data_IF_321137023675
#
_entry.id   IF_321137023675
#
_cell.length_a   1.000
_cell.length_b   1.000
_cell.length_c   1.000
_cell.angle_alpha   90.00
_cell.angle_beta   90.00
_cell.angle_gamma   90.00
#
_symmetry.space_group_name_H-M   'P 1'
#
loop_
_entity.id
_entity.type
_entity.pdbx_description
1 polymer ?
#
# COMPACT_ATOMS: atom_id res chain seq x y z
N UNK A 1 36.63 -37.98 -2.50
CA UNK A 1 35.47 -38.34 -1.28
C UNK A 1 34.24 -37.09 -1.92
N UNK A 2 33.17 -38.06 -2.50
CA UNK A 2 31.97 -38.25 -2.99
C UNK A 2 31.04 -37.74 -1.50
N UNK A 3 30.40 -36.54 -1.72
CA UNK A 3 29.09 -36.53 -1.23
C UNK A 3 27.98 -36.88 -1.93
N UNK A 4 27.44 -37.60 -1.63
CA UNK A 4 25.92 -37.78 -2.50
C UNK A 4 25.18 -36.87 -2.27
N UNK A 5 24.33 -36.46 -3.47
CA UNK A 5 23.08 -35.52 -3.89
C UNK A 5 21.89 -36.06 -3.31
N UNK A 6 21.65 -35.41 -2.54
CA UNK A 6 19.99 -36.39 -2.58
C UNK A 6 18.89 -35.93 -3.31
N UNK A 7 18.74 -36.72 -4.02
CA UNK A 7 17.05 -36.54 -5.27
C UNK A 7 16.14 -36.85 -4.48
N UNK A 8 15.56 -35.87 -3.67
CA UNK A 8 14.15 -35.94 -3.04
C UNK A 8 13.46 -34.48 -3.85
N UNK A 9 13.55 -34.00 -4.68
CA UNK A 9 12.28 -33.29 -4.56
C UNK A 9 11.91 -33.43 -5.95
N UNK A 10 10.41 -33.82 -5.25
CA UNK A 10 8.81 -34.26 -5.51
C UNK A 10 8.73 -33.14 -6.77
N UNK A 11 8.65 -33.66 -8.22
CA UNK A 11 7.71 -32.99 -8.76
C UNK A 11 6.36 -32.37 -8.65
N UNK A 12 5.95 -31.02 -8.27
CA UNK A 12 4.49 -30.93 -8.14
C UNK A 12 3.78 -31.32 -8.80
N UNK A 13 3.17 -32.23 -8.66
CA UNK A 13 2.21 -33.20 -9.54
C UNK A 13 0.84 -32.57 -9.24
N UNK A 14 0.10 -31.67 -9.82
CA UNK A 14 -1.06 -31.57 -10.04
C UNK A 14 -2.03 -32.38 -10.16
N UNK A 15 -2.90 -32.71 -9.83
CA UNK A 15 -4.32 -33.49 -9.91
C UNK A 15 -5.50 -32.64 -10.04
N UNK A 16 -5.66 -32.31 -11.19
CA UNK A 16 -6.66 -31.89 -11.51
C UNK A 16 -7.83 -32.74 -11.59
N UNK A 17 -8.93 -32.60 -10.79
CA UNK A 17 -10.56 -32.80 -10.73
C UNK A 17 -10.71 -32.85 -11.95
N UNK A 18 -10.94 -34.21 -12.83
CA UNK A 18 -12.11 -34.39 -14.04
C UNK A 18 -13.57 -33.73 -13.87
N UNK A 19 -13.48 -32.59 -14.38
CA UNK A 19 -14.76 -32.04 -14.59
C UNK A 19 -15.09 -32.03 -16.14
N UNK A 20 -16.22 -32.12 -15.92
CA UNK A 20 -17.00 -32.51 -17.45
C UNK A 20 -16.57 -31.35 -18.35
N UNK A 21 -16.48 -31.93 -19.48
CA UNK A 21 -16.49 -31.07 -20.88
C UNK A 21 -17.51 -30.29 -21.03
N UNK A 22 -18.03 -28.77 -20.11
CA UNK A 22 -18.65 -27.47 -20.82
C UNK A 22 -18.34 -27.08 -22.04
N UNK A 23 -19.70 -27.11 -22.80
CA UNK A 23 -19.22 -26.70 -24.52
C UNK A 23 -19.03 -25.39 -24.54
N UNK A 24 -18.24 -24.64 -25.64
CA UNK A 24 -17.65 -24.06 -25.41
C UNK A 24 -18.22 -22.84 -25.25
N UNK A 25 -19.10 -22.60 -25.35
CA UNK A 25 -20.12 -21.14 -25.23
C UNK A 25 -20.60 -20.75 -23.55
N UNK A 26 -20.15 -21.83 -23.13
CA UNK A 26 -20.67 -21.65 -21.58
C UNK A 26 -19.26 -21.40 -20.51
N UNK A 27 -18.62 -21.55 -20.99
CA UNK A 27 -17.21 -21.94 -20.19
C UNK A 27 -16.90 -20.12 -19.49
N UNK A 28 -16.72 -20.41 -18.19
CA UNK A 28 -16.23 -19.40 -17.36
C UNK A 28 -15.00 -18.91 -17.44
N UNK A 29 -14.94 -17.27 -18.00
CA UNK A 29 -13.47 -17.23 -18.22
C UNK A 29 -12.54 -17.40 -16.75
N UNK A 30 -11.26 -17.63 -16.93
CA UNK A 30 -10.48 -18.26 -15.86
C UNK A 30 -9.19 -16.50 -15.97
N UNK A 31 -9.95 -16.23 -14.27
CA UNK A 31 -8.94 -15.48 -13.75
C UNK A 31 -8.29 -15.67 -12.78
N UNK A 32 -6.97 -15.75 -12.88
CA UNK A 32 -5.59 -15.46 -11.92
C UNK A 32 -5.62 -14.23 -11.47
N UNK A 33 -5.73 -14.31 -9.87
CA UNK A 33 -5.82 -13.18 -9.27
C UNK A 33 -4.08 -12.81 -8.31
N UNK A 34 -3.21 -11.99 -8.65
CA UNK A 34 -1.81 -11.70 -7.59
C UNK A 34 -2.14 -10.23 -6.90
N UNK A 35 -1.51 -10.81 -5.65
CA UNK A 35 -1.79 -10.23 -4.31
C UNK A 35 -0.95 -10.71 -3.11
N UNK A 36 -0.72 -9.69 -2.15
CA UNK A 36 0.53 -10.39 -1.13
C UNK A 36 -0.23 -9.55 0.61
N UNK A 37 -0.74 -8.14 0.97
CA UNK A 37 -1.26 -7.80 1.64
C UNK A 37 -2.65 -7.94 1.73
N UNK A 38 -3.08 -7.24 3.41
CA UNK A 38 -4.28 -7.50 3.28
C UNK A 38 -5.70 -6.88 2.48
N UNK A 39 -4.88 -5.33 2.08
CA UNK A 39 -5.47 -4.71 0.97
C UNK A 39 -6.34 -5.57 -0.15
N UNK A 40 -4.95 -6.48 -0.62
CA UNK A 40 -5.66 -7.48 -1.48
C UNK A 40 -6.70 -8.67 -1.35
N UNK A 41 -5.78 -9.04 0.50
CA UNK A 41 -6.75 -10.14 0.17
C UNK A 41 -8.53 -9.53 0.35
N UNK A 42 -8.80 -8.70 0.38
CA UNK A 42 -9.90 -7.96 0.91
C UNK A 42 -10.48 -7.60 -0.86
N UNK A 43 -9.81 -7.81 -1.70
CA UNK A 43 -9.88 -7.58 -2.41
C UNK A 43 -10.52 -9.04 -3.29
N UNK A 44 -9.52 -9.67 -3.24
CA UNK A 44 -9.79 -11.59 -3.50
C UNK A 44 -11.03 -11.81 -2.91
N UNK A 45 -11.07 -11.60 -1.64
CA UNK A 45 -12.73 -11.81 -1.18
C UNK A 45 -13.91 -11.74 -2.18
N UNK A 46 -14.50 -9.87 -2.20
CA UNK A 46 -15.16 -9.50 -2.79
C UNK A 46 -14.88 -9.95 -4.18
N UNK A 47 -13.95 -10.62 -5.16
CA UNK A 47 -13.79 -10.78 -6.31
C UNK A 47 -14.52 -12.29 -6.37
N UNK A 48 -14.31 -12.95 -5.09
CA UNK A 48 -14.56 -14.26 -5.33
C UNK A 48 -16.07 -14.14 -5.44
N UNK A 49 -16.59 -12.84 -4.19
CA UNK A 49 -17.83 -13.32 -3.88
C UNK A 49 -18.84 -12.68 -5.10
N UNK A 50 -18.53 -12.11 -6.01
CA UNK A 50 -19.25 -11.12 -7.27
C UNK A 50 -19.20 -12.46 -8.02
N UNK A 51 -18.21 -13.31 -8.43
CA UNK A 51 -17.75 -14.26 -9.11
C UNK A 51 -18.55 -15.46 -8.85
N UNK A 52 -19.42 -15.84 -8.08
CA UNK A 52 -20.12 -16.40 -7.62
C UNK A 52 -21.68 -16.29 -7.74
N UNK A 53 -22.12 -15.11 -7.23
CA UNK A 53 -23.21 -14.40 -7.46
C UNK A 53 -23.67 -14.25 -8.69
N UNK A 54 -23.01 -14.45 -9.88
CA UNK A 54 -23.12 -13.94 -11.43
C UNK A 54 -24.00 -15.50 -11.77
N UNK A 55 -24.75 -14.70 -13.30
CA UNK A 55 -26.11 -15.71 -13.18
C UNK A 55 -25.10 -16.50 -14.31
N UNK A 56 -25.85 -18.23 -14.97
CA UNK A 56 -25.16 -19.07 -15.10
C UNK A 56 -24.94 -18.46 -16.84
N UNK A 57 -25.41 -17.89 -17.44
CA UNK A 57 -25.77 -17.42 -18.76
C UNK A 57 -25.31 -16.32 -19.61
N UNK A 58 -24.30 -15.99 -19.14
CA UNK A 58 -23.56 -14.47 -19.88
C UNK A 58 -21.82 -14.81 -20.11
N UNK A 59 -21.32 -14.71 -21.42
CA UNK A 59 -20.30 -14.83 -21.34
C UNK A 59 -19.19 -14.23 -20.63
N UNK A 60 -19.76 -13.17 -19.70
CA UNK A 60 -19.08 -12.46 -19.18
C UNK A 60 -18.93 -12.85 -17.89
N UNK A 61 -18.95 -14.16 -17.10
CA UNK A 61 -19.19 -14.97 -16.11
C UNK A 61 -17.84 -15.54 -15.90
N UNK A 62 -16.72 -15.61 -15.12
CA UNK A 62 -15.22 -15.83 -14.50
C UNK A 62 -15.33 -16.41 -13.39
N UNK A 63 -14.21 -17.31 -12.96
CA UNK A 63 -13.99 -18.00 -11.96
C UNK A 63 -12.74 -17.68 -11.24
N UNK A 64 -12.16 -17.50 -10.64
CA UNK A 64 -10.46 -17.42 -9.88
C UNK A 64 -9.97 -18.81 -9.70
N UNK A 65 -9.11 -19.16 -10.64
CA UNK A 65 -8.97 -20.47 -10.94
C UNK A 65 -7.75 -20.65 -10.11
N UNK A 66 -6.83 -19.56 -9.19
CA UNK A 66 -5.51 -19.78 -8.97
C UNK A 66 -5.21 -17.72 -8.29
N UNK A 67 -4.23 -18.15 -7.47
CA UNK A 67 -3.66 -17.00 -6.79
C UNK A 67 -2.17 -17.47 -6.69
N UNK A 68 -1.61 -16.08 -6.93
CA UNK A 68 -0.14 -15.76 -6.95
C UNK A 68 -0.06 -14.91 -5.74
N UNK A 69 1.07 -15.37 -4.76
CA UNK A 69 1.62 -14.18 -3.49
C UNK A 69 2.95 -14.33 -3.36
N UNK A 70 2.87 -13.36 -2.37
CA UNK A 70 4.36 -13.57 -2.33
C UNK A 70 4.79 -15.07 -1.47
N UNK A 71 5.94 -15.72 -1.54
CA UNK A 71 6.44 -16.81 -0.10
C UNK A 71 5.88 -16.62 0.73
N UNK A 72 5.19 -17.57 2.05
CA UNK A 72 5.60 -17.50 3.15
C UNK A 72 6.80 -16.67 4.00
N UNK A 73 6.67 -15.68 4.74
CA UNK A 73 7.50 -15.05 5.45
C UNK A 73 7.64 -15.60 7.28
N UNK A 74 8.97 -15.51 7.87
CA UNK A 74 8.95 -15.91 9.10
C UNK A 74 8.99 -14.46 9.98
N UNK A 75 7.77 -14.29 11.06
CA UNK A 75 7.38 -12.97 12.11
C UNK A 75 8.75 -12.98 12.22
N UNK A 76 9.72 -11.49 12.59
CA UNK A 76 10.68 -11.14 12.61
C UNK A 76 11.14 -11.72 14.50
N UNK A 77 10.02 -12.90 15.15
CA UNK A 77 10.60 -13.09 16.46
C UNK A 77 11.60 -14.45 16.39
N UNK A 78 12.66 -14.48 16.77
CA UNK A 78 13.47 -15.53 16.93
C UNK A 78 12.51 -16.83 17.09
N UNK A 79 12.23 -18.11 16.01
CA UNK A 79 11.26 -19.45 16.40
C UNK A 79 10.24 -19.54 15.82
N UNK A 80 9.85 -17.78 15.12
CA UNK A 80 8.12 -17.87 14.68
C UNK A 80 8.44 -19.16 13.44
N UNK A 81 7.34 -19.65 13.19
CA UNK A 81 6.70 -20.54 11.99
C UNK A 81 6.37 -19.56 10.62
N UNK A 82 7.16 -20.02 9.74
CA UNK A 82 6.68 -19.09 7.94
C UNK A 82 4.88 -19.51 8.43
N UNK A 83 4.47 -17.94 8.02
CA UNK A 83 2.95 -17.76 7.99
C UNK A 83 2.87 -17.47 6.45
N UNK A 84 1.52 -17.78 5.76
CA UNK A 84 1.42 -17.89 4.59
C UNK A 84 0.77 -15.69 4.58
N UNK A 85 0.80 -15.38 3.44
CA UNK A 85 0.60 -14.32 3.25
C UNK A 85 -1.14 -13.77 3.64
N UNK A 86 -1.25 -12.70 3.79
CA UNK A 86 -2.84 -12.18 4.19
C UNK A 86 -3.91 -13.10 2.55
N UNK A 87 -3.29 -12.74 1.63
CA UNK A 87 -3.84 -13.68 0.24
C UNK A 87 -3.49 -14.71 0.30
N UNK A 88 -2.61 -15.29 0.48
CA UNK A 88 -2.74 -16.83 0.50
C UNK A 88 -3.86 -17.33 1.54
N UNK A 89 -3.73 -17.26 2.98
CA UNK A 89 -4.99 -17.40 3.84
C UNK A 89 -6.27 -17.49 3.28
N UNK A 90 -6.31 -16.19 2.50
CA UNK A 90 -7.41 -15.57 2.39
C UNK A 90 -8.04 -17.11 0.99
N UNK A 91 -7.04 -17.46 0.21
CA UNK A 91 -7.24 -18.20 -0.49
C UNK A 91 -7.14 -19.80 -0.46
N UNK A 92 -6.76 -19.93 0.85
CA UNK A 92 -6.44 -21.15 1.11
C UNK A 92 -8.32 -21.68 1.95
N UNK A 93 -8.83 -20.42 2.69
CA UNK A 93 -10.19 -20.90 3.25
C UNK A 93 -10.78 -20.61 1.71
N UNK A 94 -10.67 -20.03 0.67
CA UNK A 94 -11.80 -20.26 0.01
C UNK A 94 -11.84 -21.60 -0.91
N UNK A 95 -10.39 -22.08 -0.86
CA UNK A 95 -10.24 -23.39 -1.70
C UNK A 95 -9.69 -23.15 -2.93
N UNK A 96 -9.25 -21.94 -3.20
CA UNK A 96 -8.64 -21.49 -4.63
C UNK A 96 -6.76 -22.14 -4.22
N UNK A 97 -6.68 -22.44 -5.66
CA UNK A 97 -4.92 -22.65 -5.87
C UNK A 97 -3.96 -21.88 -5.31
N UNK A 98 -3.30 -22.02 -4.37
CA UNK A 98 -1.97 -20.85 -4.27
C UNK A 98 -1.01 -21.49 -4.73
N UNK A 99 -0.34 -20.63 -5.49
CA UNK A 99 0.99 -20.75 -5.77
C UNK A 99 1.91 -19.58 -4.97
N UNK A 100 2.98 -19.41 -4.80
CA UNK A 100 4.24 -18.60 -4.31
C UNK A 100 5.44 -18.53 -5.25
N UNK A 101 5.98 -18.25 -6.03
CA UNK A 101 6.84 -18.77 -6.80
C UNK A 101 8.32 -17.09 -6.36
N UNK A 102 8.90 -17.84 -5.76
CA UNK A 102 10.11 -17.33 -5.27
C UNK A 102 10.51 -15.97 -6.30
N UNK A 103 10.42 -16.19 -7.51
CA UNK A 103 10.51 -15.64 -8.79
C UNK A 103 9.69 -15.58 -9.95
N UNK A 104 8.95 -14.42 -10.17
CA UNK A 104 7.83 -14.59 -11.16
C UNK A 104 8.51 -14.72 -12.43
N UNK A 105 10.34 -14.36 -13.05
CA UNK A 105 10.64 -15.34 -14.17
C UNK A 105 10.92 -16.52 -14.54
N UNK A 106 11.06 -17.68 -13.21
CA UNK A 106 10.94 -19.32 -13.28
C UNK A 106 10.52 -19.67 -14.34
N UNK A 107 10.93 -20.49 -15.26
CA UNK A 107 10.67 -21.26 -16.21
C UNK A 107 9.41 -21.72 -15.90
N UNK A 108 9.91 -22.47 -15.32
CA UNK A 108 8.90 -23.95 -15.39
C UNK A 108 7.54 -23.13 -14.20
N UNK A 109 7.72 -22.17 -13.51
CA UNK A 109 6.36 -21.26 -13.10
C UNK A 109 5.63 -20.81 -14.30
N UNK A 110 6.26 -20.74 -14.95
CA UNK A 110 6.07 -20.19 -16.61
C UNK A 110 4.95 -20.93 -17.38
N UNK A 111 6.15 -22.13 -17.35
CA UNK A 111 5.09 -23.19 -18.39
C UNK A 111 4.40 -23.90 -17.65
N UNK A 112 3.94 -23.44 -16.54
CA UNK A 112 2.59 -24.47 -15.95
C UNK A 112 1.67 -23.80 -15.77
N UNK A 113 2.18 -22.06 -15.66
CA UNK A 113 0.84 -21.41 -15.95
C UNK A 113 0.41 -20.91 -17.59
N UNK A 114 1.21 -21.21 -18.54
CA UNK A 114 0.71 -21.71 -19.98
C UNK A 114 0.24 -22.58 -20.18
N UNK A 115 0.29 -23.28 -19.73
CA UNK A 115 -0.14 -25.47 -20.03
C UNK A 115 -1.13 -25.12 -19.31
N UNK A 116 -1.06 -25.30 -17.84
CA UNK A 116 -1.86 -25.91 -16.73
C UNK A 116 -3.02 -24.83 -16.74
N UNK A 117 -2.83 -23.63 -15.85
CA UNK A 117 -3.61 -22.65 -15.48
C UNK A 117 -3.92 -21.87 -16.73
N UNK A 118 -3.59 -21.49 -18.18
CA UNK A 118 -4.56 -20.74 -19.38
C UNK A 118 -5.36 -19.63 -18.57
N UNK A 119 -4.44 -18.68 -17.49
CA UNK A 119 -5.40 -17.33 -17.78
C UNK A 119 -6.06 -16.88 -18.91
N UNK A 120 -7.48 -16.02 -19.02
CA UNK A 120 -8.12 -15.49 -19.82
C UNK A 120 -7.33 -13.93 -18.82
N UNK A 121 -7.65 -14.06 -17.48
CA UNK A 121 -7.70 -12.26 -17.22
C UNK A 121 -6.67 -12.90 -15.79
N UNK A 122 -5.96 -11.84 -15.83
CA UNK A 122 -4.59 -11.86 -14.59
C UNK A 122 -5.43 -10.24 -14.12
N UNK A 123 -5.33 -10.38 -12.39
CA UNK A 123 -5.93 -9.11 -11.56
C UNK A 123 -4.65 -8.90 -10.94
N UNK A 124 -4.13 -7.99 -10.57
CA UNK A 124 -2.91 -7.56 -9.73
C UNK A 124 -3.58 -6.66 -8.76
N UNK A 125 -3.00 -6.75 -7.23
CA UNK A 125 -3.83 -5.55 -6.19
C UNK A 125 -2.32 -5.85 -5.70
N UNK A 126 -1.71 -4.65 -5.33
CA UNK A 126 -0.54 -4.85 -4.26
C UNK A 126 0.39 -6.18 -4.89
N UNK A 127 0.71 -6.62 -5.14
CA UNK A 127 1.49 -7.75 -5.33
C UNK A 127 2.86 -8.08 -5.00
N UNK A 128 3.81 -6.75 -5.24
CA UNK A 128 4.90 -6.74 -4.45
C UNK A 128 6.16 -7.39 -5.29
N UNK A 129 6.05 -8.09 -6.87
CA UNK A 129 6.92 -8.18 -7.48
C UNK A 129 6.83 -7.55 -8.97
N UNK A 130 7.94 -7.27 -9.65
CA UNK A 130 8.06 -6.92 -11.11
C UNK A 130 7.35 -8.50 -11.87
N UNK A 131 6.50 -8.50 -13.00
CA UNK A 131 5.70 -9.14 -13.96
C UNK A 131 6.65 -9.30 -14.88
N UNK A 132 7.15 -10.08 -15.32
CA UNK A 132 8.04 -10.39 -16.58
C UNK A 132 7.61 -10.25 -17.92
N UNK A 133 8.07 -10.15 -18.86
CA UNK A 133 6.80 -10.22 -20.32
C UNK A 133 6.51 -11.33 -20.74
N UNK A 134 6.74 -12.14 -20.78
CA UNK A 134 6.52 -13.60 -20.82
C UNK A 134 5.34 -14.09 -20.44
N UNK A 135 4.93 -13.79 -18.92
CA UNK A 135 4.07 -13.97 -18.05
C UNK A 135 2.78 -12.75 -18.67
N UNK A 136 3.01 -11.37 -18.49
CA UNK A 136 2.07 -10.22 -19.16
C UNK A 136 1.39 -10.98 -20.58
N UNK A 137 2.02 -11.57 -21.39
CA UNK A 137 1.76 -12.20 -22.57
C UNK A 137 0.92 -13.35 -22.38
N UNK A 138 1.16 -13.97 -21.44
CA UNK A 138 0.22 -15.48 -21.28
C UNK A 138 -1.36 -15.20 -21.36
N UNK A 139 -1.99 -13.82 -19.95
CA UNK A 139 -3.33 -14.28 -20.13
C UNK A 139 -4.09 -13.62 -21.59
N UNK A 140 -5.03 -14.29 -21.98
CA UNK A 140 -5.50 -13.55 -23.67
C UNK A 140 -6.27 -12.32 -23.29
N UNK A 141 -6.91 -11.75 -22.03
CA UNK A 141 -7.37 -10.56 -22.13
C UNK A 141 -6.71 -9.42 -21.56
N UNK A 142 -5.15 -10.23 -20.74
CA UNK A 142 -3.91 -8.80 -20.69
C UNK A 142 -4.32 -9.34 -19.01
N UNK A 143 -3.62 -8.56 -18.59
CA UNK A 143 -3.11 -8.45 -17.03
C UNK A 143 -3.67 -6.89 -16.38
N UNK A 144 -4.50 -6.76 -16.06
CA UNK A 144 -4.96 -5.22 -15.15
C UNK A 144 -4.72 -5.29 -13.70
N UNK A 145 -4.59 -4.10 -13.04
CA UNK A 145 -4.31 -3.35 -11.96
C UNK A 145 -4.87 -2.62 -11.07
N UNK A 146 -5.16 -2.50 -9.63
CA UNK A 146 -5.75 -1.47 -8.72
C UNK A 146 -4.63 -0.97 -8.09
N UNK A 147 -4.59 0.59 -8.92
CA UNK A 147 -3.40 1.42 -8.37
C UNK A 147 -3.88 2.62 -7.37
N UNK A 148 -3.75 2.86 -6.41
CA UNK A 148 -4.62 3.60 -5.29
C UNK A 148 -4.07 4.96 -5.81
N UNK A 149 -4.19 5.41 -6.78
CA UNK A 149 -3.75 7.50 -7.35
C UNK A 149 -4.58 7.12 -8.82
N UNK A 150 -4.51 8.68 -9.05
CA UNK A 150 -4.89 9.18 -10.23
C UNK A 150 -4.18 9.16 -10.96
N UNK A 151 -3.50 7.89 -11.79
CA UNK A 151 -3.16 7.72 -12.81
C UNK A 151 -2.66 9.34 -14.21
N UNK A 152 -1.89 9.67 -14.63
CA UNK A 152 -0.59 9.36 -15.02
C UNK A 152 0.37 9.75 -13.34
N UNK A 153 -0.39 10.88 -12.44
CA UNK A 153 0.14 11.20 -11.33
C UNK A 153 0.77 9.44 -10.22
N UNK A 154 1.82 9.61 -9.59
CA UNK A 154 1.81 8.57 -8.40
C UNK A 154 2.15 7.54 -9.05
N UNK A 155 2.78 7.41 -10.27
CA UNK A 155 3.66 5.76 -10.81
C UNK A 155 4.74 5.54 -9.67
N UNK A 156 4.27 4.07 -9.13
CA UNK A 156 5.38 3.51 -8.38
C UNK A 156 4.84 2.95 -7.01
N UNK A 157 5.38 3.28 -6.18
CA UNK A 157 5.96 2.06 -4.90
C UNK A 157 4.91 2.38 -3.81
N UNK A 158 4.70 3.62 -3.93
CA UNK A 158 4.02 4.50 -2.30
C UNK A 158 3.46 5.69 -3.13
N UNK A 159 2.38 5.46 -3.85
CA UNK A 159 1.42 6.34 -4.50
C UNK A 159 0.54 7.18 -3.45
N UNK A 160 -0.28 6.32 -2.16
CA UNK A 160 -0.93 6.65 -1.42
C UNK A 160 0.23 7.80 -0.38
N UNK A 161 0.98 7.01 -0.06
CA UNK A 161 1.59 7.97 1.07
C UNK A 161 2.56 9.29 0.17
N UNK A 162 2.42 9.11 -0.69
CA UNK A 162 3.47 10.60 -1.51
C UNK A 162 2.08 11.43 -2.01
N UNK A 163 0.95 11.00 -2.12
CA UNK A 163 -0.02 11.82 -2.28
C UNK A 163 -0.72 12.47 -1.14
N UNK A 164 -0.37 11.82 -0.12
CA UNK A 164 -0.95 12.56 1.82
C UNK A 164 -0.02 13.30 1.90
N UNK A 165 1.57 13.14 1.45
CA UNK A 165 2.85 13.97 2.00
C UNK A 165 2.33 15.19 0.92
N UNK A 166 1.84 15.16 -0.52
CA UNK A 166 2.01 16.56 -0.97
C UNK A 166 0.68 17.20 -0.82
N UNK A 167 -0.22 16.84 -0.07
CA UNK A 167 -1.58 17.26 0.10
C UNK A 167 -2.18 17.28 -1.07
N UNK A 168 -2.59 16.09 -1.67
CA UNK A 168 -3.70 16.18 -2.86
C UNK A 168 -5.28 15.80 -2.38
N UNK A 169 -5.85 16.40 -2.37
CA UNK A 169 -7.19 16.15 -2.11
C UNK A 169 -7.61 17.09 -3.57
N UNK A 170 -8.84 16.58 -4.44
CA UNK A 170 -8.72 15.10 -4.43
C UNK A 170 -7.71 13.71 -4.05
N UNK A 171 -8.05 12.86 -3.66
CA UNK A 171 -7.41 11.45 -4.33
C UNK A 171 -8.14 10.86 -5.10
N UNK A 172 -7.59 9.34 -5.44
CA UNK A 172 -8.35 8.36 -6.08
C UNK A 172 -7.49 7.52 -6.61
N UNK A 173 -8.25 6.27 -7.07
CA UNK A 173 -7.72 5.44 -7.59
C UNK A 173 -7.94 5.20 -9.27
N UNK A 174 -7.08 4.01 -9.62
CA UNK A 174 -6.95 4.00 -11.43
C UNK A 174 -7.09 2.55 -11.62
N UNK A 175 -7.72 1.89 -12.59
CA UNK A 175 -7.69 0.57 -12.98
C UNK A 175 -7.23 0.13 -14.37
N UNK A 176 -5.83 -0.20 -14.31
CA UNK A 176 -5.51 0.10 -15.72
C UNK A 176 -4.82 -1.17 -16.22
N UNK A 177 -4.52 -0.93 -17.59
CA UNK A 177 -3.53 -2.41 -18.02
C UNK A 177 -2.18 -2.77 -17.47
N UNK A 178 -1.69 -3.85 -17.49
CA UNK A 178 -0.20 -3.96 -16.83
C UNK A 178 0.74 -3.67 -17.86
N UNK A 179 1.83 -3.07 -17.99
CA UNK A 179 2.66 -3.20 -18.85
C UNK A 179 4.47 -3.13 -18.31
N UNK A 180 5.55 -3.70 -18.87
CA UNK A 180 6.55 -3.99 -18.33
C UNK A 180 6.99 -2.53 -17.31
N UNK A 181 6.39 -1.20 -18.37
CA UNK A 181 7.02 0.03 -17.54
C UNK A 181 5.59 0.07 -16.56
N UNK A 182 6.87 0.75 -15.00
CA UNK A 182 6.09 0.50 -13.87
C UNK A 182 4.87 1.37 -13.85
N UNK A 183 3.26 1.08 -13.93
CA UNK A 183 2.32 1.57 -14.04
C UNK A 183 1.82 2.82 -14.85
N UNK A 184 2.75 2.33 -16.23
CA UNK A 184 2.52 3.18 -17.51
C UNK A 184 1.52 2.51 -18.04
N UNK A 185 0.95 1.61 -18.04
CA UNK A 185 -0.08 0.82 -18.71
C UNK A 185 -1.61 1.59 -19.09
N UNK A 186 -2.10 1.59 -20.50
CA UNK A 186 -3.91 2.08 -20.72
C UNK A 186 -4.56 2.51 -19.37
N UNK A 187 -5.18 3.33 -19.26
CA UNK A 187 -6.33 3.55 -18.14
C UNK A 187 -7.28 2.90 -18.41
N UNK A 188 -8.17 1.85 -17.71
CA UNK A 188 -9.26 1.38 -17.81
C UNK A 188 -10.42 2.27 -17.46
N UNK A 189 -10.25 2.61 -16.27
CA UNK A 189 -11.04 3.46 -15.55
C UNK A 189 -10.62 4.05 -14.50
N UNK A 190 -11.19 5.36 -13.68
CA UNK A 190 -10.42 6.17 -12.59
C UNK A 190 -11.87 6.65 -11.62
N UNK A 191 -11.87 6.38 -10.57
CA UNK A 191 -12.20 7.20 -9.83
C UNK A 191 -12.02 8.22 -8.66
N UNK A 192 -12.01 9.53 -8.56
CA UNK A 192 -11.55 10.39 -7.84
C UNK A 192 -12.48 10.65 -7.11
N UNK A 193 -12.35 10.55 -5.39
CA UNK A 193 -12.39 11.11 -4.43
C UNK A 193 -12.35 12.08 -3.54
N UNK A 194 -12.71 12.80 -2.62
CA UNK A 194 -12.41 14.05 -1.89
C UNK A 194 -12.80 13.33 -0.27
N UNK A 195 -11.18 13.83 0.03
CA UNK A 195 -11.26 13.35 1.55
C UNK A 195 -12.52 14.12 2.85
N UNK A 196 -12.60 15.17 2.28
CA UNK A 196 -13.23 15.90 3.16
C UNK A 196 -15.07 15.12 3.42
N UNK A 197 -15.32 14.54 2.10
CA UNK A 197 -17.04 14.38 2.09
C UNK A 197 -17.06 13.27 2.55
N UNK A 198 -15.39 12.35 2.90
CA UNK A 198 -15.81 11.04 3.85
C UNK A 198 -15.95 10.98 5.09
N UNK A 199 -15.72 12.33 5.96
CA UNK A 199 -15.27 12.10 7.30
C UNK A 199 -14.06 11.36 7.72
N UNK A 200 -13.21 11.20 6.11
CA UNK A 200 -12.45 11.00 7.08
C UNK A 200 -11.10 11.36 8.28
N UNK A 201 -11.88 11.83 9.29
CA UNK A 201 -10.83 12.24 10.07
C UNK A 201 -9.09 11.97 10.26
N UNK A 202 -8.57 12.87 10.33
CA UNK A 202 -7.05 12.18 10.36
C UNK A 202 -7.09 11.08 9.34
N UNK A 203 -6.55 11.76 7.73
CA UNK A 203 -6.98 11.42 6.77
C UNK A 203 -4.91 10.59 6.64
N UNK A 204 -4.65 9.65 7.07
CA UNK A 204 -3.77 9.08 7.34
C UNK A 204 -3.62 8.02 6.28
N UNK A 205 -2.44 7.59 6.01
CA UNK A 205 -2.52 6.41 5.11
C UNK A 205 -3.13 4.69 5.71
N UNK A 206 -2.94 4.70 7.17
CA UNK A 206 -3.06 3.65 7.32
C UNK A 206 -4.61 3.38 7.25
N UNK A 207 -5.33 4.88 6.77
CA UNK A 207 -6.78 4.66 6.52
C UNK A 207 -7.10 4.91 5.15
N UNK A 208 -6.77 5.68 4.46
CA UNK A 208 -6.88 6.17 2.70
C UNK A 208 -6.91 4.60 2.03
N UNK A 209 -5.59 4.11 2.31
CA UNK A 209 -4.99 2.78 1.29
C UNK A 209 -6.55 1.66 1.24
N UNK A 210 -6.72 1.34 2.23
CA UNK A 210 -7.51 0.09 2.25
C UNK A 210 -9.35 0.75 1.34
N UNK A 211 -9.60 2.01 1.79
CA UNK A 211 -10.74 2.94 1.32
C UNK A 211 -9.96 2.61 0.00
N UNK A 212 -9.08 3.33 -1.03
CA UNK A 212 -8.96 3.53 -2.02
C UNK A 212 -9.04 2.04 -2.83
N UNK A 213 -8.22 0.87 -2.10
CA UNK A 213 -7.95 -0.42 -2.80
C UNK A 213 -9.70 -0.91 -2.78
N UNK A 214 -11.07 -0.57 -1.48
CA UNK A 214 -12.10 -0.65 -1.67
C UNK A 214 -12.99 -0.28 -2.70
N UNK A 215 -12.64 1.34 -2.88
CA UNK A 215 -13.22 1.65 -4.36
C UNK A 215 -12.67 0.94 -5.62
N UNK A 216 -10.98 0.59 -5.69
CA UNK A 216 -10.97 0.19 -6.59
C UNK A 216 -11.11 -1.17 -7.48
N UNK A 217 -11.38 -1.82 -5.85
CA UNK A 217 -12.41 -3.11 -6.38
C UNK A 217 -13.44 -3.17 -6.83
N UNK A 218 -14.32 -2.33 -6.52
CA UNK A 218 -15.77 -1.76 -6.64
C UNK A 218 -15.67 -1.25 -8.41
N UNK A 219 -14.83 -0.57 -8.60
CA UNK A 219 -14.52 -0.21 -9.64
C UNK A 219 -13.91 -1.07 -11.09
N UNK A 220 -13.04 -2.04 -10.23
CA UNK A 220 -12.80 -3.14 -11.34
C UNK A 220 -14.02 -3.69 -11.95
N UNK A 221 -14.78 -4.27 -10.20
CA UNK A 221 -15.67 -5.65 -10.54
C UNK A 221 -16.75 -5.10 -11.68
N UNK A 222 -17.38 -3.29 -11.80
CA UNK A 222 -18.12 -2.50 -12.44
C UNK A 222 -17.38 -2.94 -14.01
N UNK A 223 -16.48 -2.96 -14.07
CA UNK A 223 -15.39 -2.67 -15.69
C UNK A 223 -15.47 -4.37 -16.15
N UNK A 224 -15.18 -5.03 -15.09
CA UNK A 224 -14.77 -6.70 -15.46
C UNK A 224 -16.04 -7.10 -16.72
N UNK A 225 -17.27 -7.05 -16.76
CA UNK A 225 -18.33 -7.54 -17.53
C UNK A 225 -17.38 -7.15 -19.09
N UNK A 226 -17.05 -5.80 -19.44
CA UNK A 226 -16.60 -5.10 -20.02
C UNK A 226 -15.14 -5.58 -20.91
N UNK A 227 -14.47 -6.22 -19.66
CA UNK A 227 -13.15 -6.68 -20.42
C UNK A 227 -13.45 -7.77 -20.61
N UNK A 228 -14.01 -9.05 -19.64
CA UNK A 228 -14.05 -9.96 -20.03
C UNK A 228 -14.89 -10.26 -21.28
N UNK A 229 -15.93 -9.94 -21.96
CA UNK A 229 -16.34 -9.29 -23.19
C UNK A 229 -15.37 -9.39 -24.18
N UNK A 230 -14.59 -8.60 -23.62
CA UNK A 230 -13.85 -7.91 -24.84
C UNK A 230 -14.32 -6.25 -25.53
N UNK A 231 -14.95 -5.75 -24.82
CA UNK A 231 -15.44 -4.25 -24.88
C UNK A 231 -14.27 -3.52 -24.83
N UNK A 232 -13.52 -3.69 -23.76
CA UNK A 232 -12.64 -2.76 -23.73
C UNK A 232 -11.50 -3.81 -23.74
N UNK A 233 -10.56 -3.19 -24.39
CA UNK A 233 -9.08 -3.81 -24.46
C UNK A 233 -8.12 -2.78 -24.37
N UNK A 234 -6.74 -3.50 -24.45
CA UNK A 234 -5.56 -3.07 -24.45
C UNK A 234 -5.36 -1.41 -25.25
N UNK A 235 -5.44 -2.22 -26.57
CA UNK A 235 -5.84 -1.14 -27.68
C UNK A 235 -6.28 0.35 -27.52
N UNK A 236 -7.76 -0.05 -26.86
CA UNK A 236 -8.60 1.05 -26.96
C UNK A 236 -8.32 1.86 -25.91
N UNK A 237 -8.17 1.29 -24.72
CA UNK A 237 -7.91 1.70 -23.57
C UNK A 237 -7.30 3.38 -23.37
N UNK A 238 -7.64 4.04 -22.24
CA UNK A 238 -6.97 5.33 -22.84
C UNK A 238 -5.66 5.61 -22.09
N UNK A 239 -4.53 6.02 -23.21
CA UNK A 239 -3.12 6.25 -23.30
C UNK A 239 -2.81 7.68 -21.81
N UNK A 240 -2.07 6.90 -20.85
CA UNK A 240 -1.56 7.76 -19.86
C UNK A 240 -1.01 8.95 -20.49
N UNK A 241 -1.18 10.34 -20.29
CA UNK A 241 0.08 11.56 -20.68
C UNK A 241 1.54 11.23 -20.02
N UNK A 242 2.37 11.17 -20.85
CA UNK A 242 3.89 10.94 -19.90
C UNK A 242 4.19 12.35 -19.60
N UNK A 243 3.57 13.70 -20.12
CA UNK A 243 3.62 14.61 -19.85
C UNK A 243 3.66 15.35 -17.74
N UNK A 244 2.89 14.34 -17.54
CA UNK A 244 2.04 14.97 -16.34
C UNK A 244 2.21 13.71 -15.41
N UNK A 245 3.23 13.04 -15.34
CA UNK A 245 3.49 11.88 -14.96
C UNK A 245 3.98 12.37 -13.94
N UNK A 246 3.81 11.78 -12.21
CA UNK A 246 4.60 12.38 -11.39
C UNK A 246 5.11 11.23 -10.68
N UNK A 247 6.18 10.95 -9.99
CA UNK A 247 6.60 9.54 -9.60
C UNK A 247 6.08 9.50 -7.87
N UNK A 248 5.76 8.13 -7.32
CA UNK A 248 5.56 7.97 -6.25
C UNK A 248 6.89 6.57 -6.25
N UNK A 249 7.73 7.34 -5.73
CA UNK A 249 9.10 6.82 -5.05
C UNK A 249 8.86 5.99 -4.07
N UNK A 250 9.81 5.04 -3.53
CA UNK A 250 9.35 3.89 -2.50
C UNK A 250 10.24 5.25 -1.52
N UNK A 251 9.93 5.12 0.19
CA UNK A 251 9.93 5.85 0.96
C UNK A 251 11.40 5.35 1.73
N UNK A 252 12.36 6.23 1.87
CA UNK A 252 13.15 6.02 2.61
C UNK A 252 13.23 6.50 4.03
N UNK A 253 13.33 5.65 5.21
CA UNK A 253 13.16 5.80 6.59
C UNK A 253 14.16 7.35 6.77
N UNK A 254 14.84 7.43 6.14
CA UNK A 254 15.62 9.20 6.45
C UNK A 254 14.91 10.71 6.45
N UNK A 255 13.69 9.82 5.44
CA UNK A 255 12.33 10.74 4.96
C UNK A 255 11.82 10.98 6.18
N UNK A 256 11.77 10.45 7.36
CA UNK A 256 10.70 10.28 8.45
C UNK A 256 11.21 11.20 9.51
N UNK A 257 12.24 12.23 9.39
CA UNK A 257 12.51 12.93 10.24
C UNK A 257 11.30 14.70 10.12
N UNK A 258 11.27 15.02 10.99
CA UNK A 258 10.63 16.35 11.17
C UNK A 258 11.03 17.52 11.41
N UNK A 259 11.29 17.83 10.31
CA UNK A 259 12.64 19.66 10.68
C UNK A 259 11.69 20.60 10.57
N UNK A 260 11.25 21.13 11.77
CA UNK A 260 10.26 22.23 12.12
C UNK A 260 11.51 23.42 11.90
N UNK A 261 12.56 23.52 11.63
CA UNK A 261 13.77 24.81 11.12
C UNK A 261 13.58 24.97 10.24
N UNK A 262 12.85 24.14 8.79
CA UNK A 262 12.74 24.43 7.39
C UNK A 262 11.96 23.88 6.65
N UNK A 263 10.70 23.26 7.31
CA UNK A 263 9.69 22.97 7.23
C UNK A 263 8.55 23.44 7.43
N UNK A 264 7.62 23.73 6.88
CA UNK A 264 5.94 24.94 7.62
C UNK A 264 5.47 23.49 8.42
N UNK A 265 4.23 23.52 8.77
CA UNK A 265 3.34 22.69 9.91
C UNK A 265 2.74 22.06 9.02
N UNK A 266 2.15 22.46 7.59
CA UNK A 266 1.26 21.86 6.95
C UNK A 266 2.47 20.68 6.47
N UNK A 267 3.41 21.04 5.88
CA UNK A 267 4.23 20.15 5.19
C UNK A 267 4.89 18.59 5.99
N UNK A 268 4.83 18.88 7.33
CA UNK A 268 5.27 18.08 8.52
C UNK A 268 4.03 17.21 8.82
N UNK A 269 2.73 17.78 8.72
CA UNK A 269 1.76 17.22 9.23
C UNK A 269 1.13 16.25 8.33
N UNK A 270 1.22 16.88 6.65
CA UNK A 270 0.93 15.83 5.63
C UNK A 270 2.22 14.92 5.27
N UNK A 271 3.22 15.15 6.07
CA UNK A 271 4.17 13.61 5.74
C UNK A 271 3.69 12.74 7.24
N UNK A 272 3.32 13.24 7.93
CA UNK A 272 3.05 12.15 8.89
C UNK A 272 1.67 11.54 8.50
N UNK A 273 0.41 12.30 8.06
CA UNK A 273 -0.41 11.14 6.98
C UNK A 273 -0.03 10.35 6.24
N UNK A 274 0.88 10.45 5.06
CA UNK A 274 1.78 9.81 4.43
C UNK A 274 2.30 8.44 4.90
N UNK A 275 3.44 8.89 6.24
CA UNK A 275 4.15 7.75 6.85
C UNK A 275 3.31 6.95 7.84
N UNK A 276 2.05 7.03 7.95
CA UNK A 276 1.53 6.86 8.90
C UNK A 276 2.04 5.32 9.24
N UNK A 277 1.50 4.38 8.36
CA UNK A 277 2.22 2.96 7.98
C UNK A 277 3.54 2.86 8.17
N UNK A 278 4.37 3.51 7.50
CA UNK A 278 5.89 3.11 7.43
C UNK A 278 6.66 4.74 6.72
N UNK A 279 7.17 4.90 7.06
CA UNK A 279 8.58 4.33 8.76
C UNK A 279 8.07 5.09 10.14
N UNK A 280 6.45 5.85 10.16
CA UNK A 280 6.73 6.81 10.82
C UNK A 280 6.97 8.10 10.37
N UNK A 281 6.60 9.15 11.73
CA UNK A 281 7.53 10.64 11.94
C UNK A 281 8.01 10.47 13.12
N UNK A 282 9.26 11.26 13.09
CA UNK A 282 10.08 11.34 14.24
C UNK A 282 10.47 13.09 14.36
N UNK A 283 10.86 13.03 15.31
CA UNK A 283 11.89 14.50 15.86
C UNK A 283 12.98 14.26 17.03
N UNK A 284 14.08 14.69 17.51
CA UNK A 284 14.59 14.95 18.45
C UNK A 284 14.28 16.01 19.22
N UNK A 285 14.19 15.83 20.38
CA UNK A 285 13.74 16.85 21.67
C UNK A 285 14.79 16.72 23.07
N UNK A 286 15.02 17.97 23.29
CA UNK A 286 16.03 18.41 24.24
C UNK A 286 14.95 18.56 25.26
N UNK A 287 15.04 17.65 26.93
CA UNK A 287 13.91 17.72 28.04
C UNK A 287 14.46 18.27 29.05
N UNK A 288 14.36 19.52 29.21
CA UNK A 288 15.63 20.33 30.24
C UNK A 288 16.92 20.70 29.70
N UNK A 289 16.98 21.83 29.93
CA UNK A 289 18.19 22.77 29.11
C UNK A 289 19.64 21.94 29.40
N UNK A 290 20.17 21.54 28.28
CA UNK A 290 21.55 20.92 28.14
C UNK A 290 21.09 19.39 28.89
N UNK A 291 20.82 18.74 28.54
CA UNK A 291 20.30 16.96 28.47
C UNK A 291 20.42 16.89 27.19
N UNK A 292 21.16 15.55 27.00
CA UNK A 292 20.90 15.32 25.62
C UNK A 292 19.67 14.78 25.21
N UNK A 293 19.71 15.20 23.68
CA UNK A 293 18.39 14.70 22.79
C UNK A 293 17.92 13.41 22.61
N UNK A 294 16.35 13.59 22.73
CA UNK A 294 15.81 11.97 22.63
C UNK A 294 15.56 11.96 21.37
N UNK A 295 14.97 11.02 21.03
CA UNK A 295 13.84 11.03 19.93
C UNK A 295 12.70 10.58 20.21
N UNK A 296 11.78 11.03 19.52
CA UNK A 296 10.28 11.09 20.06
C UNK A 296 9.53 10.65 18.49
N UNK A 297 8.94 9.72 18.16
CA UNK A 297 7.80 9.49 17.33
C UNK A 297 6.75 10.31 17.54
N UNK A 298 6.09 11.19 16.73
CA UNK A 298 4.87 12.02 16.47
C UNK A 298 4.32 10.78 16.20
N UNK A 299 2.87 11.17 16.43
CA UNK A 299 1.87 9.75 16.58
C UNK A 299 0.62 10.45 15.72
N UNK A 300 0.22 11.66 16.55
CA UNK A 300 -0.66 12.49 15.43
C UNK A 300 -0.47 13.83 16.12
N UNK A 301 -0.61 14.89 14.90
CA UNK A 301 -1.15 16.48 15.21
C UNK A 301 -1.89 16.86 14.43
N UNK A 302 -2.34 18.60 14.63
CA UNK A 302 -3.62 18.96 13.88
C UNK A 302 -2.73 20.37 13.44
N UNK A 303 -3.41 20.65 12.28
CA UNK A 303 -2.89 22.63 11.70
C UNK A 303 -3.31 22.99 12.47
N UNK A 304 -3.03 24.56 12.70
CA UNK A 304 -3.41 25.34 14.03
C UNK A 304 -3.39 26.80 12.87
N UNK A 305 -4.55 27.36 12.83
CA UNK A 305 -4.93 28.77 11.72
C UNK A 305 -4.26 29.54 12.35
N UNK A 306 -3.24 29.59 12.99
CA UNK A 306 -2.50 30.59 13.97
C UNK A 306 -1.27 30.91 12.90
N UNK A 307 -0.68 31.74 13.34
CA UNK A 307 1.07 32.02 13.19
C UNK A 307 1.63 32.54 14.29
N UNK A 308 3.00 32.74 14.66
CA UNK A 308 3.96 33.01 15.56
C UNK A 308 5.30 33.54 15.04
N UNK A 309 6.10 34.53 16.28
CA UNK A 309 7.39 34.41 15.59
C UNK A 309 8.46 33.38 15.44
N UNK A 310 9.24 32.73 14.87
CA UNK A 310 9.93 31.73 15.31
C UNK A 310 10.37 30.95 16.72
N UNK A 311 10.42 30.13 17.24
CA UNK A 311 11.01 29.51 18.16
C UNK A 311 11.11 28.52 18.00
N UNK A 312 12.57 27.80 18.83
CA UNK A 312 13.05 26.26 19.44
C UNK A 312 12.32 25.90 20.50
N UNK A 313 11.43 26.38 21.04
CA UNK A 313 10.91 26.05 22.39
C UNK A 313 9.24 25.72 22.08
N UNK A 314 9.34 24.30 22.33
CA UNK A 314 7.49 23.75 21.79
C UNK A 314 7.17 24.07 23.55
N UNK A 315 5.82 24.39 23.65
CA UNK A 315 5.09 25.14 23.95
C UNK A 315 3.59 24.18 24.26
N UNK A 316 3.00 24.22 25.40
CA UNK A 316 1.56 24.18 26.09
C UNK A 316 0.83 24.85 24.98
N UNK A 317 -0.19 24.58 24.17
CA UNK A 317 -1.61 25.11 24.16
C UNK A 317 -1.89 25.79 25.05
N UNK A 318 -2.80 26.98 25.32
CA UNK A 318 -3.41 27.69 25.57
C UNK A 318 -4.34 26.87 27.13
N UNK A 319 -5.11 25.77 26.31
CA UNK A 319 -6.14 25.34 27.85
C UNK A 319 -4.93 23.80 27.75
N UNK A 320 -6.00 23.06 28.64
CA UNK A 320 -5.56 21.50 29.05
C UNK A 320 -5.93 20.44 27.88
N UNK A 321 -6.38 21.14 26.85
CA UNK A 321 -7.23 20.19 25.74
C UNK A 321 -6.11 20.58 24.52
N UNK A 322 -5.27 21.41 24.48
CA UNK A 322 -4.63 21.97 23.88
C UNK A 322 -3.33 20.86 23.22
N UNK A 323 -2.77 20.48 22.59
CA UNK A 323 -1.73 19.63 22.46
C UNK A 323 -0.15 20.52 22.74
N UNK A 324 0.83 19.83 21.90
CA UNK A 324 2.27 20.75 22.52
C UNK A 324 2.26 21.53 20.81
N UNK A 325 2.43 22.47 21.16
CA UNK A 325 2.56 24.15 19.87
C UNK A 325 4.39 23.75 19.66
N UNK A 326 4.14 23.43 18.61
CA UNK A 326 5.71 23.84 17.66
C UNK A 326 5.61 24.43 16.60
N UNK A 327 6.22 25.13 16.86
CA UNK A 327 6.07 26.59 15.63
C UNK A 327 7.72 26.26 14.75
N UNK A 328 6.86 26.44 13.20
CA UNK A 328 8.13 26.12 12.42
C UNK A 328 8.86 27.59 11.81
N UNK A 329 9.74 26.88 10.99
CA UNK A 329 10.64 28.38 10.34
C UNK A 329 9.43 29.44 9.48
N UNK A 330 8.70 28.96 9.07
CA UNK A 330 7.61 30.35 8.50
C UNK A 330 6.69 30.62 9.55
N UNK A 331 6.44 30.61 10.87
CA UNK A 331 6.11 31.00 11.76
C UNK A 331 4.54 30.04 11.95
N UNK A 332 3.86 29.23 11.23
CA UNK A 332 2.79 28.43 11.12
C UNK A 332 3.52 26.98 12.20
N UNK A 333 2.23 26.80 12.73
CA UNK A 333 2.14 26.16 13.86
C UNK A 333 1.55 24.69 14.04
N UNK A 334 2.26 24.03 13.95
CA UNK A 334 1.95 22.07 14.12
C UNK A 334 1.51 22.00 15.92
N UNK A 335 0.68 21.34 15.77
CA UNK A 335 0.03 20.86 17.50
C UNK A 335 -0.15 19.36 17.83
N UNK A 336 1.21 19.26 18.04
CA UNK A 336 1.66 17.70 18.33
C UNK A 336 0.17 17.29 19.78
N UNK A 337 -0.71 16.31 19.56
CA UNK A 337 -1.68 15.46 20.29
C UNK A 337 -1.10 14.36 21.12
N UNK A 338 -0.23 13.75 20.02
CA UNK A 338 0.17 12.10 20.44
C UNK A 338 2.00 11.85 20.20
N UNK A 339 2.49 11.66 21.36
CA UNK A 339 4.09 11.22 20.98
C UNK A 339 4.73 10.21 21.51
N UNK A 340 5.54 9.85 20.90
CA UNK A 340 6.28 8.17 22.15
C UNK A 340 7.35 8.74 21.90
N UNK A 341 8.22 8.84 23.69
CA UNK A 341 9.45 8.72 23.88
C UNK A 341 10.12 7.54 23.16
N UNK A 342 11.22 7.29 23.42
CA UNK A 342 12.06 6.18 22.50
C UNK A 342 11.84 5.42 24.06
N UNK A 343 11.59 3.86 23.61
CA UNK A 343 11.46 2.97 24.51
C UNK A 343 10.39 2.62 25.46
N UNK A 344 9.37 4.02 25.47
CA UNK A 344 8.10 4.05 25.80
C UNK A 344 6.98 3.87 25.69
N UNK A 345 5.70 3.85 26.19
CA UNK A 345 4.58 3.91 25.67
C UNK A 345 4.08 5.07 25.11
N UNK A 346 2.98 5.64 23.58
CA UNK A 346 2.50 6.82 23.69
C UNK A 346 2.14 7.36 24.63
N UNK A 347 2.32 8.77 24.59
CA UNK A 347 1.31 9.49 25.49
C UNK A 347 0.86 10.84 24.87
N UNK A 348 0.02 11.26 25.32
CA UNK A 348 -0.53 12.55 25.18
C UNK A 348 -0.18 13.37 25.57
N UNK A 349 -0.03 15.10 25.21
CA UNK A 349 0.99 15.89 25.08
C UNK A 349 0.44 16.54 26.59
N UNK A 350 -0.41 16.29 27.06
CA UNK A 350 -0.80 16.48 28.61
C UNK A 350 -0.25 15.91 30.02
N UNK A 351 -0.27 14.74 29.59
CA UNK A 351 0.25 13.95 30.56
C UNK A 351 1.88 14.18 30.23
N UNK A 352 2.29 14.01 28.96
CA UNK A 352 3.78 14.70 28.69
C UNK A 352 4.54 15.86 29.23
N UNK A 353 3.79 17.26 29.35
CA UNK A 353 3.52 18.20 29.93
C UNK A 353 3.83 18.03 31.38
N UNK A 354 2.45 17.43 31.82
CA UNK A 354 2.56 17.59 33.31
C UNK A 354 3.95 16.18 33.76
N UNK A 355 4.33 15.30 32.93
CA UNK A 355 5.50 14.72 33.56
C UNK A 355 6.95 15.52 33.26
N UNK A 356 7.29 16.83 33.01
CA UNK A 356 8.10 17.82 32.57
C UNK A 356 8.44 18.20 34.05
N UNK A 357 7.58 18.78 35.13
CA UNK A 357 7.77 19.36 35.99
C UNK A 357 8.51 20.28 35.86
N UNK A 358 7.78 21.44 34.71
CA UNK A 358 8.42 22.81 34.75
C UNK A 358 9.96 22.98 34.12
N UNK A 359 10.02 21.79 33.60
CA UNK A 359 11.22 21.63 32.36
C UNK A 359 11.26 22.17 31.15
N UNK A 360 11.96 23.17 30.30
CA UNK A 360 11.15 23.22 28.64
C UNK A 360 11.93 22.25 27.87
N UNK A 361 11.30 22.45 26.92
CA UNK A 361 11.61 21.42 25.75
C UNK A 361 11.35 21.92 24.59
N UNK A 362 12.87 21.47 23.79
CA UNK A 362 13.15 22.29 22.68
C UNK A 362 13.47 21.39 21.23
N UNK A 363 13.02 21.17 20.20
CA UNK A 363 13.42 20.89 19.14
C UNK A 363 14.80 20.67 18.51
N UNK A 364 15.72 19.84 18.53
CA UNK A 364 16.85 19.81 18.10
C UNK A 364 17.00 19.19 16.51
N UNK A 365 18.22 20.06 16.03
CA UNK A 365 18.94 19.60 14.87
C UNK A 365 19.45 17.42 15.16
N UNK A 366 19.23 16.87 14.14
CA UNK A 366 19.75 15.85 14.65
C UNK A 366 21.32 15.48 15.02
N UNK A 367 21.53 14.87 16.23
CA UNK A 367 22.68 14.91 16.75
C UNK A 367 23.80 13.90 15.63
N UNK A 368 25.24 14.38 15.75
CA UNK A 368 25.47 13.85 14.38
C UNK A 368 26.20 12.85 14.99
N UNK A 369 25.93 12.09 16.48
CA UNK A 369 26.26 11.11 16.90
C UNK A 369 24.88 9.93 16.12
N UNK A 370 23.64 10.48 16.31
CA UNK A 370 23.05 9.16 15.51
C UNK A 370 23.02 9.52 14.39
N UNK A 371 23.82 9.94 13.48
CA UNK A 371 23.93 8.91 12.52
C UNK A 371 24.41 7.68 11.98
N UNK A 372 24.92 7.26 12.82
CA UNK A 372 25.78 5.93 12.76
C UNK A 372 24.97 4.83 13.81
N UNK A 373 23.75 3.95 13.11
CA UNK A 373 23.05 2.76 13.29
C UNK A 373 22.41 2.04 11.99
#
# INVERSE_FOLDING_TARGET
LFSTINEDENPITFKLGTKQVETAETAKKRVVFLGTPEVAATTLRKLHEDSIKQTKNSNENYEIVCVITQPPKRRRRKGSKEEPSPVGRVAEELGILVLSPEKMKDSDFLDSLERDIKPDLCVTAAYGQYLPKRFLATPTLGTVNIHPSLLPRWRGASPVQRSLEAGDNPVGVTVLYTVSKMDAGPVIAQKEETIVDKNIEDATATKVLPWLFEIGTDLLIEKLPDILSGAVKFDTAKIQDESQVVQAAMIDSSEAEMKPWEETATTLHNRLNGFSMWPGCFMYLEVGEGTKPVKFKILETRLLDETTEGTDVVESGPSKKDGLRLVCFDGSILEINILQPATKKPVDSLSFMNGLQGRTVRYVKTPEEAVVV
#
